data_IF_837000919840
#
_entry.id   IF_837000919840
#
_cell.length_a   1.000
_cell.length_b   1.000
_cell.length_c   1.000
_cell.angle_alpha   90.00
_cell.angle_beta   90.00
_cell.angle_gamma   90.00
#
_symmetry.space_group_name_H-M   'P 1'
#
loop_
_entity.id
_entity.type
_entity.pdbx_description
1 polymer ?
#
# COMPACT_ATOMS: atom_id res chain seq x y z
N UNK A 1 18.62 -6.00 -3.11
CA UNK A 1 16.87 -5.86 -2.99
C UNK A 1 16.47 -4.78 -2.86
N UNK A 2 15.90 -4.70 -3.96
CA UNK A 2 15.49 -3.21 -4.80
C UNK A 2 13.62 -3.27 -4.57
N UNK A 3 13.11 -2.18 -3.47
CA UNK A 3 11.90 -2.48 -3.37
C UNK A 3 11.08 -1.31 -3.96
N UNK A 4 10.44 -1.11 -5.42
CA UNK A 4 9.50 -0.42 -6.16
C UNK A 4 8.02 -0.10 -5.63
N UNK A 5 8.16 1.12 -5.08
CA UNK A 5 6.72 1.57 -4.68
C UNK A 5 5.82 2.20 -5.79
N UNK A 6 5.21 1.45 -6.71
CA UNK A 6 3.90 2.11 -7.86
C UNK A 6 3.15 2.65 -6.88
N UNK A 7 3.75 4.19 -7.13
CA UNK A 7 2.07 4.87 -6.19
C UNK A 7 1.45 5.87 -7.76
N UNK A 8 0.57 5.16 -8.20
CA UNK A 8 -0.54 6.08 -9.18
C UNK A 8 -1.07 7.22 -8.96
N UNK A 9 -0.34 8.29 -8.64
CA UNK A 9 -1.03 9.33 -8.53
C UNK A 9 -0.37 10.78 -9.87
N UNK A 10 -1.19 10.88 -10.13
CA UNK A 10 -1.00 11.70 -11.28
C UNK A 10 -2.37 12.21 -12.59
N UNK A 11 -2.83 11.11 -13.14
CA UNK A 11 -3.52 11.25 -14.56
C UNK A 11 -5.04 11.11 -14.53
N UNK A 12 -5.71 10.60 -13.65
CA UNK A 12 -6.85 9.96 -13.45
C UNK A 12 -6.75 8.64 -14.20
N UNK A 13 -5.44 7.71 -14.57
CA UNK A 13 -5.15 6.53 -14.71
C UNK A 13 -5.45 6.08 -13.73
N UNK A 14 -5.96 4.31 -13.44
CA UNK A 14 -6.13 4.39 -11.69
C UNK A 14 -5.34 3.20 -11.81
N UNK A 15 -4.01 2.86 -13.09
CA UNK A 15 -3.19 2.14 -12.42
C UNK A 15 -2.22 1.99 -13.53
N UNK A 16 -1.11 2.27 -13.04
CA UNK A 16 -0.25 2.38 -14.47
C UNK A 16 0.78 0.71 -14.69
N UNK A 17 0.20 0.38 -15.28
CA UNK A 17 0.53 -1.34 -15.60
C UNK A 17 1.84 -1.24 -16.91
N UNK A 18 2.24 -0.06 -17.53
CA UNK A 18 3.77 0.01 -18.11
C UNK A 18 4.45 0.29 -17.45
N UNK A 19 4.53 0.88 -16.55
CA UNK A 19 5.55 1.29 -14.66
C UNK A 19 5.66 -0.13 -13.99
N UNK A 20 4.33 -1.27 -14.23
CA UNK A 20 4.48 -2.03 -12.92
C UNK A 20 5.39 -3.34 -13.92
N UNK A 21 5.06 -2.84 -15.61
CA UNK A 21 5.86 -4.33 -16.31
C UNK A 21 7.31 -4.07 -16.44
N UNK A 22 7.31 -2.68 -16.55
CA UNK A 22 9.30 -2.33 -16.83
C UNK A 22 9.61 -2.83 -15.62
N UNK A 23 8.65 -2.42 -14.00
CA UNK A 23 9.23 -3.00 -12.65
C UNK A 23 10.00 -4.38 -12.80
N UNK A 24 8.91 -5.46 -13.48
CA UNK A 24 9.11 -6.74 -13.03
C UNK A 24 10.43 -6.73 -13.89
N UNK A 25 11.17 -6.02 -14.69
CA UNK A 25 12.28 -6.67 -15.51
C UNK A 25 13.34 -5.69 -14.72
N UNK A 26 13.50 -5.05 -13.72
CA UNK A 26 14.46 -4.47 -13.06
C UNK A 26 14.52 -4.77 -11.30
N UNK A 27 13.25 -5.49 -11.10
CA UNK A 27 13.41 -5.70 -9.73
C UNK A 27 12.42 -7.54 -9.64
N UNK A 28 13.51 -8.17 -8.34
CA UNK A 28 13.02 -9.66 -8.13
C UNK A 28 11.64 -9.33 -7.42
N UNK A 29 11.18 -8.34 -6.87
CA UNK A 29 9.97 -8.18 -5.84
C UNK A 29 9.52 -6.37 -6.14
N UNK A 30 8.11 -6.51 -6.81
CA UNK A 30 7.64 -5.05 -6.52
C UNK A 30 6.53 -5.21 -5.90
N UNK A 31 6.45 -4.29 -5.25
CA UNK A 31 4.80 -3.53 -4.09
C UNK A 31 4.14 -2.70 -4.75
N UNK A 32 3.19 -3.26 -4.64
CA UNK A 32 1.74 -2.27 -5.55
C UNK A 32 1.21 -1.78 -4.19
N UNK A 33 0.97 -0.07 -4.11
CA UNK A 33 -0.21 0.42 -3.60
C UNK A 33 -1.45 0.60 -3.94
N UNK A 34 -2.30 0.22 -4.10
CA UNK A 34 -3.58 0.32 -4.15
C UNK A 34 -4.22 1.53 -3.55
N UNK A 35 -4.51 2.55 -3.94
CA UNK A 35 -4.96 3.95 -3.29
C UNK A 35 -6.29 3.79 -2.94
N UNK A 36 -7.32 2.36 -3.40
CA UNK A 36 -8.52 2.18 -3.01
C UNK A 36 -9.05 0.86 -3.70
N UNK A 37 -9.73 0.23 -3.91
CA UNK A 37 -10.55 -0.68 -4.32
C UNK A 37 -10.73 -1.05 -5.44
N UNK A 38 -11.56 0.08 -5.96
CA UNK A 38 -11.45 0.40 -7.51
C UNK A 38 -9.98 -0.10 -8.28
N UNK A 39 -9.19 0.98 -7.51
CA UNK A 39 -7.58 0.56 -8.46
C UNK A 39 -7.22 -0.89 -8.69
N UNK A 40 -7.61 -1.80 -7.62
CA UNK A 40 -7.16 -3.03 -6.70
C UNK A 40 -8.14 -3.69 -7.74
N UNK A 41 -9.23 -3.48 -8.03
CA UNK A 41 -10.21 -4.18 -9.07
C UNK A 41 -9.91 -4.54 -10.26
N UNK A 42 -9.14 -2.67 -11.28
CA UNK A 42 -9.01 -2.77 -12.42
C UNK A 42 -7.49 -3.30 -12.39
N UNK A 43 -6.76 -3.16 -11.33
CA UNK A 43 -5.51 -3.71 -11.50
C UNK A 43 -5.40 -5.39 -11.87
N UNK A 44 -6.42 -6.26 -10.87
CA UNK A 44 -6.52 -7.63 -11.21
C UNK A 44 -7.52 -8.04 -12.74
N UNK A 45 -8.36 -6.77 -12.83
CA UNK A 45 -8.81 -6.97 -14.62
C UNK A 45 -8.31 -6.92 -15.65
N UNK A 46 -6.92 -6.01 -15.26
CA UNK A 46 -5.66 -5.67 -16.70
C UNK A 46 -6.09 -7.33 -16.99
N UNK A 47 -4.87 -8.44 -15.58
CA UNK A 47 -4.61 -9.84 -15.83
C UNK A 47 -5.84 -10.68 -16.48
N UNK A 48 -6.91 -10.49 -16.25
CA UNK A 48 -8.26 -11.45 -16.34
C UNK A 48 -8.81 -11.40 -17.93
N UNK A 49 -8.49 -9.89 -18.41
CA UNK A 49 -8.69 -9.12 -19.74
C UNK A 49 -7.92 -10.24 -20.68
N UNK A 50 -6.86 -9.90 -20.18
CA UNK A 50 -5.26 -10.88 -21.35
C UNK A 50 -5.02 -12.16 -20.96
N UNK A 51 -6.23 -12.67 -20.20
CA UNK A 51 -5.99 -14.22 -20.04
C UNK A 51 -5.05 -14.49 -19.10
N UNK A 52 -4.28 -13.78 -18.51
CA UNK A 52 -3.13 -13.99 -17.82
C UNK A 52 -3.28 -13.91 -16.16
N UNK A 53 -4.17 -14.26 -15.96
CA UNK A 53 -4.89 -14.46 -14.59
C UNK A 53 -3.82 -15.46 -13.36
N UNK A 54 -3.68 -16.69 -14.26
CA UNK A 54 -2.81 -17.99 -13.49
C UNK A 54 -1.33 -16.88 -13.28
N UNK A 55 -1.27 -15.96 -14.46
CA UNK A 55 0.56 -14.93 -14.27
C UNK A 55 0.56 -14.48 -12.80
N UNK A 56 -0.70 -13.72 -12.90
CA UNK A 56 -1.15 -12.63 -11.60
C UNK A 56 -1.08 -13.55 -10.22
N UNK A 57 -1.49 -14.79 -10.10
CA UNK A 57 -1.44 -15.97 -8.66
C UNK A 57 0.08 -16.53 -8.72
N UNK A 58 0.45 -16.85 -10.25
CA UNK A 58 2.19 -17.20 -10.00
C UNK A 58 2.98 -15.64 -9.56
N UNK A 59 2.82 -14.41 -10.01
CA UNK A 59 3.24 -13.81 -9.39
C UNK A 59 3.19 -13.36 -8.13
N UNK A 60 2.35 -13.70 -7.03
CA UNK A 60 1.53 -13.49 -5.74
C UNK A 60 2.40 -14.76 -5.07
N UNK A 61 2.35 -15.98 -5.81
CA UNK A 61 2.93 -17.39 -4.78
C UNK A 61 4.71 -17.37 -4.55
N UNK A 62 5.11 -16.84 -6.14
CA UNK A 62 6.72 -16.46 -5.74
C UNK A 62 7.33 -15.33 -4.73
N UNK A 63 6.37 -14.59 -4.52
CA UNK A 63 6.39 -13.13 -4.03
C UNK A 63 6.88 -11.85 -4.76
N UNK A 64 7.09 -12.23 -6.00
CA UNK A 64 7.48 -11.33 -6.84
C UNK A 64 6.47 -9.92 -7.78
N UNK A 65 5.33 -10.18 -7.15
CA UNK A 65 4.11 -9.26 -6.80
C UNK A 65 3.98 -9.09 -5.00
N UNK A 66 3.56 -8.25 -4.03
CA UNK A 66 3.15 -7.92 -3.42
C UNK A 66 2.32 -6.61 -3.34
N UNK A 67 1.81 -6.50 -2.16
CA UNK A 67 0.50 -5.70 -2.05
C UNK A 67 1.23 -4.77 -0.54
N UNK A 68 1.28 -3.47 -1.07
CA UNK A 68 1.18 -2.44 0.68
C UNK A 68 -0.13 -1.29 1.09
N UNK A 69 -0.08 -1.71 2.33
CA UNK A 69 -1.91 -0.81 2.56
C UNK A 69 -1.25 -0.10 3.58
N UNK A 70 -1.57 0.88 3.35
CA UNK A 70 -1.65 2.28 4.75
C UNK A 70 -3.30 1.85 4.81
N UNK A 71 -3.30 1.09 6.41
CA UNK A 71 -4.56 1.33 7.11
C UNK A 71 -5.01 2.45 7.78
N UNK A 72 -4.48 3.65 7.39
CA UNK A 72 -5.04 4.97 7.87
C UNK A 72 -4.93 6.34 6.39
N UNK A 73 -5.76 7.39 7.41
CA UNK A 73 -5.22 8.37 6.23
C UNK A 73 -4.75 9.48 7.09
N UNK A 74 -3.55 9.68 6.59
CA UNK A 74 -2.60 11.09 6.79
C UNK A 74 -2.81 12.50 6.48
N UNK A 75 -3.63 13.76 7.28
CA UNK A 75 -3.84 14.51 7.10
C UNK A 75 -3.40 15.75 7.47
N UNK A 76 -2.76 16.99 7.10
CA UNK A 76 -2.61 18.25 7.81
C UNK A 76 -3.63 19.04 8.40
N UNK A 77 -3.89 19.40 9.46
CA UNK A 77 -4.84 20.19 9.85
C UNK A 77 -3.77 21.78 10.52
N UNK A 78 -4.55 22.88 10.51
CA UNK A 78 -3.93 23.67 11.65
C UNK A 78 -5.04 23.54 12.25
N UNK A 79 -4.21 23.19 14.08
CA UNK A 79 -5.10 23.37 15.35
C UNK A 79 -4.44 24.42 16.10
N UNK A 80 -4.84 25.13 17.27
CA UNK A 80 -4.24 25.98 18.03
C UNK A 80 -2.94 26.81 17.23
N UNK A 81 -3.02 27.29 15.90
CA UNK A 81 -2.48 28.44 15.37
C UNK A 81 -0.90 27.67 15.18
N UNK A 82 -1.74 25.99 15.26
CA UNK A 82 0.25 24.94 15.17
C UNK A 82 -0.44 24.34 13.69
N UNK A 83 0.67 23.86 12.91
CA UNK A 83 0.79 22.99 11.67
C UNK A 83 1.12 21.37 12.35
N UNK A 84 -0.29 20.69 12.12
CA UNK A 84 -0.18 19.42 13.12
C UNK A 84 0.00 18.35 11.77
N UNK A 85 -0.33 16.94 11.70
CA UNK A 85 -0.07 15.89 11.04
C UNK A 85 -1.18 15.02 11.76
N UNK A 86 -2.59 14.96 11.30
CA UNK A 86 -3.19 13.67 12.03
C UNK A 86 -3.50 12.47 11.51
N UNK A 87 -3.44 11.09 11.91
CA UNK A 87 -3.69 10.30 11.36
C UNK A 87 -5.08 9.86 11.60
N UNK A 88 -6.30 9.38 10.66
CA UNK A 88 -6.89 9.42 11.01
C UNK A 88 -7.20 7.29 9.94
N UNK A 89 -7.41 6.66 11.75
CA UNK A 89 -7.85 5.35 11.15
C UNK A 89 -9.20 4.41 11.72
N UNK A 90 -9.94 4.38 11.03
CA UNK A 90 -11.03 4.07 11.71
C UNK A 90 -11.02 2.44 12.43
N UNK A 91 -12.03 1.89 12.97
CA UNK A 91 -11.67 0.52 13.76
C UNK A 91 -11.87 -0.20 13.09
N UNK A 92 -11.93 -0.63 12.18
CA UNK A 92 -11.82 -1.94 10.81
C UNK A 92 -10.13 -2.14 10.67
N UNK A 93 -10.23 -0.55 10.19
CA UNK A 93 -8.08 -0.51 10.05
C UNK A 93 -7.39 -0.67 11.33
N UNK A 94 -8.08 -0.62 12.18
CA UNK A 94 -7.13 -0.83 13.42
C UNK A 94 -6.91 -2.32 13.74
N UNK A 95 -7.91 -3.34 13.28
CA UNK A 95 -8.00 -4.88 13.64
C UNK A 95 -6.75 -5.41 12.46
N UNK A 96 -6.09 -6.60 12.98
CA UNK A 96 -4.97 -6.88 12.17
C UNK A 96 -6.13 -7.45 11.09
N UNK A 97 -5.01 -8.10 9.84
CA UNK A 97 -5.78 -8.23 8.40
C UNK A 97 -6.75 -7.17 7.59
N UNK A 98 -7.27 -6.54 8.09
CA UNK A 98 -8.24 -5.59 7.38
C UNK A 98 -8.13 -5.22 6.72
N UNK A 99 -6.99 -5.13 5.63
CA UNK A 99 -7.15 -5.84 4.11
C UNK A 99 -8.13 -7.01 3.74
N UNK A 100 -8.04 -7.61 3.78
CA UNK A 100 -8.85 -8.90 3.67
C UNK A 100 -10.65 -8.44 3.40
N UNK A 101 -11.09 -7.80 4.35
CA UNK A 101 -12.39 -7.52 4.58
C UNK A 101 -12.47 -5.81 4.02
N UNK A 102 -11.22 -5.45 4.14
CA UNK A 102 -11.89 -3.62 2.89
C UNK A 102 -11.54 -3.46 1.68
N UNK A 103 -10.76 -4.27 1.41
CA UNK A 103 -10.53 -4.77 -0.26
C UNK A 103 -11.47 -6.01 -0.75
N UNK A 104 -10.60 -6.89 -0.52
CA UNK A 104 -11.31 -8.58 -1.47
C UNK A 104 -12.70 -8.33 -0.92
N UNK A 105 -13.38 -8.42 -0.22
CA UNK A 105 -14.80 -8.55 -0.34
C UNK A 105 -15.94 -7.41 -0.58
N UNK A 106 -15.02 -6.15 -0.92
CA UNK A 106 -15.78 -5.03 -1.54
C UNK A 106 -16.30 -5.58 -3.26
N UNK A 107 -17.52 -5.32 -3.63
CA UNK A 107 -18.43 -5.44 -4.94
C UNK A 107 -17.58 -5.17 -6.18
N UNK A 108 -16.35 -4.10 -6.48
CA UNK A 108 -16.15 -4.05 -7.74
C UNK A 108 -14.62 -5.35 -7.55
N UNK A 109 -14.43 -6.16 -6.38
CA UNK A 109 -13.47 -7.25 -6.60
C UNK A 109 -14.19 -8.34 -6.73
N UNK A 110 -15.34 -8.77 -5.75
CA UNK A 110 -16.08 -9.96 -6.02
C UNK A 110 -16.67 -10.27 -7.51
N UNK A 111 -17.27 -8.77 -8.30
CA UNK A 111 -17.94 -8.75 -9.39
C UNK A 111 -16.80 -9.51 -10.40
N UNK A 112 -15.62 -9.76 -10.36
CA UNK A 112 -14.47 -10.44 -11.04
C UNK A 112 -14.78 -11.93 -10.49
N UNK A 113 -14.57 -12.03 -9.52
CA UNK A 113 -14.72 -13.59 -9.10
C UNK A 113 -16.27 -14.07 -9.00
N UNK A 114 -17.41 -13.94 -10.29
CA UNK A 114 -18.72 -14.39 -9.35
C UNK A 114 -19.02 -16.03 -8.79
N UNK A 115 -17.80 -16.66 -9.09
CA UNK A 115 -18.11 -17.97 -8.42
C UNK A 115 -17.38 -18.21 -7.02
N UNK A 116 -17.87 -18.37 -6.11
CA UNK A 116 -17.34 -18.50 -5.06
C UNK A 116 -15.79 -19.31 -4.64
N UNK A 117 -15.62 -20.29 -5.05
CA UNK A 117 -14.46 -20.79 -4.99
C UNK A 117 -13.38 -20.41 -5.67
N UNK A 118 -13.54 -18.74 -6.75
CA UNK A 118 -12.57 -18.49 -7.36
C UNK A 118 -12.07 -17.23 -6.39
N UNK A 119 -13.42 -16.90 -5.30
CA UNK A 119 -12.89 -15.87 -4.21
C UNK A 119 -12.20 -16.38 -3.41
N UNK A 120 -12.34 -17.70 -3.02
CA UNK A 120 -11.55 -18.11 -1.84
C UNK A 120 -10.06 -18.62 -2.18
N UNK A 121 -9.78 -18.63 -3.53
CA UNK A 121 -8.45 -18.86 -4.21
C UNK A 121 -7.96 -17.86 -4.46
N UNK A 122 -8.47 -16.61 -4.13
CA UNK A 122 -8.04 -14.98 -4.72
C UNK A 122 -7.80 -14.74 -2.90
N UNK A 123 -8.90 -15.19 -2.10
CA UNK A 123 -8.58 -14.70 -0.96
C UNK A 123 -7.00 -15.25 -0.21
N UNK A 124 -6.92 -16.75 -0.28
CA UNK A 124 -5.87 -17.32 -0.27
C UNK A 124 -4.60 -17.19 -0.88
N UNK A 125 -4.26 -16.46 -1.78
CA UNK A 125 -3.39 -15.73 -3.15
C UNK A 125 -2.38 -14.82 -2.05
N UNK A 126 -3.63 -13.18 -1.26
CA UNK A 126 -3.13 -12.54 -0.69
C UNK A 126 -2.61 -12.71 0.51
N UNK A 127 -3.11 -13.68 1.30
CA UNK A 127 -2.77 -13.73 2.76
C UNK A 127 -1.47 -13.82 3.08
N UNK A 128 -0.50 -13.92 2.80
CA UNK A 128 0.75 -13.67 2.67
C UNK A 128 1.57 -12.49 1.99
N UNK A 129 0.97 -12.28 0.84
CA UNK A 129 1.07 -10.56 -0.08
C UNK A 129 1.08 -10.09 0.22
N UNK A 130 0.46 -9.40 1.43
CA UNK A 130 0.11 -8.00 1.59
C UNK A 130 0.46 -7.49 2.62
N UNK A 131 1.42 -6.28 2.41
CA UNK A 131 1.96 -5.63 3.96
C UNK A 131 1.16 -4.72 4.19
N UNK A 132 0.22 -4.56 5.09
CA UNK A 132 -0.17 -3.97 5.90
C UNK A 132 0.63 -3.08 7.36
N UNK A 133 -0.15 -1.74 7.05
CA UNK A 133 0.65 -0.56 7.66
C UNK A 133 -0.02 0.11 8.72
N UNK A 134 -0.30 -0.05 10.02
CA UNK A 134 -1.04 0.12 10.82
C UNK A 134 -0.39 1.71 12.09
N UNK A 135 -1.02 2.60 12.11
CA UNK A 135 -0.84 3.78 12.90
C UNK A 135 0.39 3.75 13.87
N UNK A 136 -0.44 3.39 14.92
CA UNK A 136 0.50 2.35 15.64
C UNK A 136 2.19 2.03 15.20
N UNK A 137 2.34 1.41 14.34
CA UNK A 137 3.87 1.34 14.22
C UNK A 137 4.71 2.41 13.70
N UNK A 138 3.95 3.80 13.45
CA UNK A 138 4.94 4.81 12.96
C UNK A 138 5.29 5.48 14.57
N UNK A 139 4.39 5.30 15.63
CA UNK A 139 4.70 6.09 17.02
C UNK A 139 5.63 6.00 17.59
N UNK A 140 6.56 4.80 17.78
CA UNK A 140 8.24 4.86 17.97
C UNK A 140 9.21 6.19 16.99
N UNK A 141 8.91 5.94 15.79
CA UNK A 141 9.69 7.06 15.01
C UNK A 141 9.44 8.35 14.81
N UNK A 142 8.04 8.65 15.38
CA UNK A 142 7.43 10.12 15.48
C UNK A 142 7.99 10.59 17.17
N UNK A 143 8.26 9.88 17.95
CA UNK A 143 8.35 10.51 19.39
C UNK A 143 9.93 10.45 19.27
N UNK A 144 10.84 9.39 18.63
CA UNK A 144 11.87 9.56 18.33
C UNK A 144 12.25 11.32 17.51
N UNK A 145 11.14 11.41 16.37
CA UNK A 145 12.15 12.68 15.68
C UNK A 145 11.71 13.98 16.40
N UNK A 146 10.41 13.78 17.68
CA UNK A 146 10.16 14.91 18.21
C UNK A 146 11.41 15.00 19.45
N UNK A 147 11.42 13.99 19.78
CA UNK A 147 13.08 14.29 20.84
C UNK A 147 14.20 14.64 20.02
N UNK A 148 14.47 14.40 18.84
CA UNK A 148 15.42 14.78 18.20
C UNK A 148 15.66 16.13 17.85
N UNK A 149 14.19 16.76 17.24
CA UNK A 149 13.69 18.03 17.38
C UNK A 149 14.10 19.45 18.29
N UNK A 150 13.84 18.31 19.24
CA UNK A 150 14.01 19.33 20.56
C UNK A 150 15.16 19.65 20.82
N UNK A 151 16.52 18.96 20.54
CA UNK A 151 17.43 18.72 20.91
C UNK A 151 18.38 19.41 19.91
N UNK A 152 18.78 21.16 20.12
CA UNK A 152 19.72 21.69 18.69
C UNK A 152 21.10 20.72 18.42
N UNK A 153 21.73 19.75 19.31
CA UNK A 153 22.64 19.31 18.12
C UNK A 153 22.25 18.12 17.31
N UNK A 154 20.80 17.08 17.80
CA UNK A 154 20.42 16.03 16.91
C UNK A 154 19.90 16.70 15.82
N UNK A 155 19.44 18.21 15.86
CA UNK A 155 18.90 18.78 15.11
C UNK A 155 19.20 19.17 13.71
N UNK A 156 20.60 19.34 14.31
CA UNK A 156 21.70 20.08 13.75
C UNK A 156 22.36 19.09 12.72
N UNK A 157 22.98 17.90 12.83
CA UNK A 157 23.27 16.96 12.40
C UNK A 157 21.49 16.38 11.33
N UNK A 158 20.36 16.14 11.54
CA UNK A 158 19.40 16.17 10.44
C UNK A 158 19.51 17.01 9.55
N UNK A 159 19.49 18.64 9.57
CA UNK A 159 19.58 19.64 9.01
C UNK A 159 20.82 19.47 8.15
N UNK A 160 22.19 18.81 8.66
CA UNK A 160 23.21 18.96 7.67
C UNK A 160 23.00 17.51 6.59
N UNK A 161 21.89 16.34 7.14
CA UNK A 161 22.06 15.75 6.00
C UNK A 161 21.06 15.97 5.03
N UNK A 162 20.14 17.46 5.21
CA UNK A 162 19.63 17.92 3.99
C UNK A 162 20.25 18.74 3.01
N UNK A 163 21.23 19.29 3.64
CA UNK A 163 22.17 20.50 2.43
C UNK A 163 23.58 19.76 1.92
N UNK A 164 23.95 18.63 2.65
CA UNK A 164 24.87 18.16 2.06
C UNK A 164 24.19 16.99 0.93
#
# INVERSE_FOLDING_TARGET
MGICLTRAKGSGKSIDIGLFAESLIYYDTVIVNPSNQLQLAEFISWFINNGTLNDFYMLLKEGTLKFYEYSFISTAIIKDDEYSIWNIQDKLQAEPNSFERRFLYHQSIEALFPKARHRKHLYSAFRDNVVEVKTEEFGSAIENARADFRDPRRNAIIVQSFVD
#
